data_IF_176504841219
#
_entry.id   IF_176504841219
#
_cell.length_a   1.000
_cell.length_b   1.000
_cell.length_c   1.000
_cell.angle_alpha   90.00
_cell.angle_beta   90.00
_cell.angle_gamma   90.00
#
_symmetry.space_group_name_H-M   'P 1'
#
loop_
_entity.id
_entity.type
_entity.pdbx_description
1 polymer ?
#
# COMPACT_ATOMS: atom_id res chain seq x y z
N UNK A 1 22.91 -29.32 22.14
CA UNK A 1 22.32 -28.32 21.81
C UNK A 1 21.17 -27.82 22.10
N UNK A 2 20.53 -27.09 22.92
CA UNK A 2 19.32 -26.84 23.81
C UNK A 2 18.53 -26.30 22.48
N UNK A 3 17.19 -26.76 22.37
CA UNK A 3 16.30 -26.14 21.78
C UNK A 3 15.63 -24.57 21.69
N UNK A 4 15.76 -23.68 21.17
CA UNK A 4 15.54 -22.20 20.69
C UNK A 4 13.99 -22.55 20.79
N UNK A 5 13.78 -21.56 22.75
CA UNK A 5 12.42 -21.10 22.50
C UNK A 5 11.89 -20.34 22.03
N UNK A 6 10.60 -21.26 20.75
CA UNK A 6 9.83 -20.06 20.13
C UNK A 6 9.27 -19.05 20.72
N UNK A 7 9.23 -18.22 20.84
CA UNK A 7 8.35 -17.18 21.31
C UNK A 7 6.56 -17.11 20.43
N UNK A 8 5.90 -16.25 20.83
CA UNK A 8 4.62 -16.19 20.68
C UNK A 8 4.58 -15.72 19.13
N UNK A 9 5.67 -15.53 18.99
CA UNK A 9 5.71 -14.31 17.20
C UNK A 9 6.67 -15.46 16.36
N UNK A 10 5.99 -16.45 15.72
CA UNK A 10 6.37 -17.83 14.91
C UNK A 10 5.87 -16.79 13.61
N UNK A 11 6.89 -15.76 12.96
CA UNK A 11 7.02 -15.63 11.43
C UNK A 11 7.39 -16.76 10.87
N UNK A 12 6.22 -17.53 10.46
CA UNK A 12 5.98 -18.64 9.75
C UNK A 12 6.76 -17.99 8.35
N UNK A 13 8.31 -18.66 8.12
CA UNK A 13 9.23 -18.46 6.78
C UNK A 13 8.83 -19.64 5.73
N UNK A 14 7.34 -19.63 5.52
CA UNK A 14 7.39 -20.17 3.56
C UNK A 14 7.87 -18.84 3.30
N UNK A 15 8.47 -19.57 2.17
CA UNK A 15 8.33 -19.05 0.83
C UNK A 15 6.96 -18.38 -0.03
N UNK A 16 6.33 -16.90 0.88
CA UNK A 16 5.45 -16.18 0.00
C UNK A 16 5.77 -15.93 -0.76
N UNK A 17 5.98 -15.90 -2.45
CA UNK A 17 5.49 -15.76 -3.49
C UNK A 17 5.34 -14.01 -3.19
N UNK A 18 6.15 -13.07 -3.24
CA UNK A 18 5.56 -11.58 -2.73
C UNK A 18 4.31 -10.96 -3.76
N UNK A 19 3.39 -11.57 -4.32
CA UNK A 19 2.46 -11.16 -4.84
C UNK A 19 1.43 -12.58 -4.55
N UNK A 20 1.44 -13.31 -3.40
CA UNK A 20 0.05 -14.20 -3.16
C UNK A 20 -0.13 -13.74 -1.94
N UNK A 21 -1.62 -13.96 -1.83
CA UNK A 21 -2.13 -14.30 -0.53
C UNK A 21 -1.72 -15.89 -0.59
N UNK A 22 -1.50 -17.24 0.95
CA UNK A 22 -0.90 -18.12 0.35
C UNK A 22 -2.07 -19.18 0.02
N UNK A 23 -2.61 -19.25 -1.64
CA UNK A 23 -3.59 -20.47 -1.50
C UNK A 23 -3.48 -21.21 -0.87
N UNK A 24 -2.93 -21.77 -0.23
CA UNK A 24 -2.44 -22.83 0.68
C UNK A 24 -3.06 -22.20 1.90
N UNK A 25 -3.23 -21.42 2.40
CA UNK A 25 -3.78 -20.98 3.55
C UNK A 25 -5.78 -20.80 3.53
N UNK A 26 -5.92 -20.95 2.52
CA UNK A 26 -7.80 -20.82 2.43
C UNK A 26 -8.06 -22.51 2.40
N UNK A 27 -7.50 -23.22 2.51
CA UNK A 27 -7.71 -24.92 3.31
C UNK A 27 -6.93 -25.24 4.74
N UNK A 28 -6.45 -24.26 5.63
CA UNK A 28 -6.18 -24.17 6.97
C UNK A 28 -7.61 -24.44 7.51
N UNK A 29 -7.29 -25.20 9.13
CA UNK A 29 -8.38 -25.13 9.48
C UNK A 29 -8.87 -23.96 10.32
N UNK A 30 -10.44 -23.51 9.73
CA UNK A 30 -11.15 -22.52 10.16
C UNK A 30 -11.46 -22.21 12.18
N UNK A 31 -10.45 -22.64 12.67
CA UNK A 31 -10.76 -22.91 14.50
C UNK A 31 -10.21 -21.58 14.75
N UNK A 32 -9.83 -20.51 13.70
CA UNK A 32 -9.24 -19.03 14.51
C UNK A 32 -7.71 -18.82 15.08
N UNK A 33 -7.36 -19.58 14.92
CA UNK A 33 -5.70 -20.32 15.37
C UNK A 33 -4.86 -20.06 14.23
N UNK A 34 -5.31 -19.74 13.22
CA UNK A 34 -4.87 -19.76 11.82
C UNK A 34 -5.55 -18.19 11.25
N UNK A 35 -4.60 -16.76 11.15
CA UNK A 35 -4.78 -15.26 10.58
C UNK A 35 -3.90 -15.28 9.09
N UNK A 36 -4.30 -14.48 8.67
CA UNK A 36 -3.00 -13.98 7.40
C UNK A 36 -3.79 -12.50 7.33
N UNK A 37 -2.83 -11.52 7.22
CA UNK A 37 -2.27 -10.60 7.30
C UNK A 37 -2.48 -9.93 5.66
N UNK A 38 -3.80 -9.42 5.27
CA UNK A 38 -3.55 -9.16 3.87
C UNK A 38 -3.45 -7.22 3.88
N UNK A 39 -3.23 -7.14 2.37
CA UNK A 39 -2.74 -5.54 2.15
C UNK A 39 -3.55 -5.60 0.91
N UNK A 40 -3.16 -4.16 0.66
CA UNK A 40 -3.46 -3.81 -0.79
C UNK A 40 -3.32 -4.43 -2.17
N UNK A 41 -1.92 -5.14 -2.08
CA UNK A 41 -1.95 -6.53 -3.51
C UNK A 41 -3.16 -7.67 -3.21
N UNK A 42 -4.30 -7.74 -2.06
CA UNK A 42 -4.81 -8.41 -2.18
C UNK A 42 -6.00 -8.30 -3.13
N UNK A 43 -6.34 -7.22 -3.08
CA UNK A 43 -7.37 -6.08 -4.06
C UNK A 43 -6.55 -5.88 -5.46
N UNK A 44 -5.57 -5.70 -5.95
CA UNK A 44 -4.90 -5.33 -6.55
C UNK A 44 -4.98 -6.56 -7.61
N UNK A 45 -4.64 -7.56 -7.06
CA UNK A 45 -4.33 -9.05 -7.37
C UNK A 45 -5.67 -9.39 -8.16
N UNK A 46 -6.74 -9.45 -7.68
CA UNK A 46 -8.13 -9.52 -8.50
C UNK A 46 -8.35 -9.06 -9.63
N UNK A 47 -7.96 -8.26 -10.59
CA UNK A 47 -7.71 -7.65 -11.69
C UNK A 47 -6.34 -8.00 -12.14
N UNK A 48 -4.97 -7.92 -11.48
CA UNK A 48 -3.75 -7.98 -12.38
C UNK A 48 -3.24 -9.42 -12.77
N UNK A 49 -4.01 -10.71 -12.12
CA UNK A 49 -4.11 -11.91 -12.41
C UNK A 49 -5.13 -12.10 -13.58
N UNK A 50 -5.33 -12.59 -14.86
CA UNK A 50 -5.78 -13.86 -15.23
C UNK A 50 -7.09 -14.99 -14.68
N UNK A 51 -5.74 -15.27 -13.61
CA UNK A 51 -6.95 -16.44 -13.24
C UNK A 51 -6.28 -16.10 -11.26
N UNK A 52 -6.29 -15.38 -10.69
CA UNK A 52 -6.03 -15.60 -9.09
C UNK A 52 -6.30 -16.52 -8.93
N UNK A 53 -4.78 -16.70 -7.59
CA UNK A 53 -4.77 -18.04 -6.98
C UNK A 53 -6.32 -18.25 -5.89
N UNK A 54 -6.68 -17.35 -5.66
CA UNK A 54 -7.77 -17.03 -4.68
C UNK A 54 -8.64 -16.03 -5.43
N UNK A 55 -9.75 -15.87 -4.51
CA UNK A 55 -10.36 -14.70 -4.47
C UNK A 55 -10.52 -14.39 -3.01
N UNK A 56 -10.22 -12.81 -2.52
CA UNK A 56 -10.10 -12.58 -1.82
C UNK A 56 -11.41 -12.17 -0.81
N UNK A 57 -12.33 -12.24 -1.55
CA UNK A 57 -13.81 -11.96 -0.44
C UNK A 57 -14.59 -13.54 -0.38
N UNK A 58 -13.77 -14.43 -1.19
CA UNK A 58 -14.69 -15.84 -1.57
C UNK A 58 -13.72 -16.46 -0.68
N UNK A 59 -12.67 -16.64 -0.30
CA UNK A 59 -11.84 -17.08 -0.04
C UNK A 59 -11.34 -17.35 1.49
N UNK A 60 -11.74 -16.20 2.07
CA UNK A 60 -11.37 -15.10 3.31
C UNK A 60 -12.11 -14.50 4.07
N UNK A 61 -12.24 -14.54 5.23
CA UNK A 61 -13.04 -13.71 5.70
C UNK A 61 -12.27 -12.58 6.71
N UNK A 62 -13.05 -11.68 6.09
CA UNK A 62 -12.48 -9.86 6.67
C UNK A 62 -12.54 -9.88 8.20
N UNK A 63 -11.50 -9.70 9.22
CA UNK A 63 -11.68 -9.31 10.52
C UNK A 63 -11.86 -7.97 10.85
N UNK A 64 -10.67 -7.20 10.32
CA UNK A 64 -10.73 -5.92 10.48
C UNK A 64 -9.69 -5.12 9.65
N UNK A 65 -10.31 -3.85 9.31
CA UNK A 65 -8.73 -2.88 8.67
C UNK A 65 -8.02 -2.61 9.54
N UNK A 66 -7.16 -3.18 9.98
CA UNK A 66 -5.79 -2.60 11.13
C UNK A 66 -5.30 -1.22 10.91
N UNK A 67 -4.73 -1.19 9.86
CA UNK A 67 -3.93 0.59 9.32
C UNK A 67 -4.31 0.71 8.14
N UNK A 68 -4.23 2.08 7.96
CA UNK A 68 -3.76 2.74 6.74
C UNK A 68 -2.36 3.20 6.58
N UNK A 69 -1.84 3.62 5.49
CA UNK A 69 -0.54 4.42 4.79
C UNK A 69 -0.64 5.03 3.93
N UNK A 70 0.18 6.18 3.95
CA UNK A 70 0.29 6.60 2.80
C UNK A 70 1.15 7.08 1.93
N UNK A 71 1.19 6.62 0.43
CA UNK A 71 2.24 6.40 -0.50
C UNK A 71 2.54 8.00 -0.60
N UNK A 72 4.00 8.19 -0.65
CA UNK A 72 4.39 9.48 -0.56
C UNK A 72 4.97 9.82 -2.00
N UNK A 73 4.97 10.57 -2.85
CA UNK A 73 5.84 10.55 -3.88
C UNK A 73 6.79 11.75 -3.86
N UNK A 74 7.71 11.49 -3.69
CA UNK A 74 9.11 11.84 -4.00
C UNK A 74 9.76 12.36 -5.05
N UNK A 75 10.64 13.06 -5.45
CA UNK A 75 11.26 13.48 -6.44
C UNK A 75 12.66 13.44 -6.26
N UNK A 76 14.06 13.26 -6.84
CA UNK A 76 15.12 13.38 -7.22
C UNK A 76 15.52 14.94 -7.30
N UNK A 77 16.28 16.00 -6.25
CA UNK A 77 16.56 17.22 -6.28
C UNK A 77 16.47 18.06 -7.58
N UNK A 78 17.35 16.98 -8.48
CA UNK A 78 18.10 18.00 -10.05
C UNK A 78 16.52 17.89 -10.91
N UNK A 79 15.13 17.55 -10.32
CA UNK A 79 14.13 17.58 -11.16
C UNK A 79 13.62 18.94 -10.92
N UNK A 80 13.67 19.59 -11.98
CA UNK A 80 12.73 20.75 -11.90
C UNK A 80 11.50 21.09 -11.37
N UNK A 81 10.94 20.61 -10.17
CA UNK A 81 9.79 20.51 -10.30
C UNK A 81 9.84 20.16 -8.67
N UNK A 82 8.84 21.31 -7.71
CA UNK A 82 9.07 21.39 -6.66
C UNK A 82 7.53 21.64 -5.95
N UNK A 83 6.50 21.24 -7.17
CA UNK A 83 4.75 21.14 -6.65
C UNK A 83 4.77 20.16 -7.38
N UNK A 84 3.59 19.70 -7.48
CA UNK A 84 2.61 18.86 -8.44
C UNK A 84 2.33 19.66 -9.91
N UNK A 85 1.93 20.58 -9.50
CA UNK A 85 1.44 21.25 -10.44
C UNK A 85 2.44 21.52 -11.20
N UNK A 86 3.88 21.27 -11.34
CA UNK A 86 5.24 21.60 -12.18
C UNK A 86 5.59 20.65 -12.58
N UNK A 87 5.35 19.21 -11.68
CA UNK A 87 5.48 17.91 -11.73
C UNK A 87 4.63 17.37 -12.90
N UNK A 88 3.37 17.57 -13.10
CA UNK A 88 2.45 17.71 -14.07
C UNK A 88 2.74 18.05 -15.09
N UNK A 89 2.95 19.61 -15.63
CA UNK A 89 3.36 20.77 -16.66
C UNK A 89 4.83 19.88 -16.98
N UNK A 90 5.54 19.47 -16.12
CA UNK A 90 6.87 19.03 -16.95
C UNK A 90 6.94 17.25 -17.67
N UNK A 91 5.61 16.88 -16.99
CA UNK A 91 5.21 15.36 -17.30
C UNK A 91 4.74 15.73 -18.79
N UNK A 92 3.96 16.76 -18.87
CA UNK A 92 3.24 16.84 -20.34
C UNK A 92 3.94 17.60 -21.21
N UNK A 93 4.84 18.07 -20.96
CA UNK A 93 5.80 19.14 -21.87
C UNK A 93 6.72 17.99 -22.45
N UNK A 94 7.13 16.33 -21.61
CA UNK A 94 8.23 15.85 -21.79
C UNK A 94 7.32 14.06 -21.89
N UNK A 95 6.31 14.22 -22.58
CA UNK A 95 5.37 12.72 -22.55
C UNK A 95 6.56 11.49 -22.80
N UNK A 96 6.49 10.80 -21.57
CA UNK A 96 7.30 9.44 -21.67
C UNK A 96 8.61 9.40 -21.38
N UNK A 97 9.33 10.77 -20.96
CA UNK A 97 10.68 11.35 -20.62
C UNK A 97 11.02 10.91 -18.71
N UNK A 98 9.71 10.99 -18.25
CA UNK A 98 9.96 10.95 -16.52
C UNK A 98 9.78 9.22 -16.56
N UNK A 99 10.23 9.46 -15.76
CA UNK A 99 9.93 7.88 -15.13
C UNK A 99 9.91 7.50 -13.56
N UNK A 100 9.28 6.32 -12.91
CA UNK A 100 9.15 6.59 -11.11
C UNK A 100 9.36 5.09 -10.77
N UNK A 101 9.80 5.10 -9.61
CA UNK A 101 10.20 3.58 -9.40
C UNK A 101 9.52 3.13 -8.24
N UNK A 102 8.88 1.67 -8.72
CA UNK A 102 8.35 1.22 -7.30
C UNK A 102 8.76 -0.12 -6.58
N UNK A 103 8.23 -0.85 -6.08
CA UNK A 103 8.88 -1.98 -5.05
C UNK A 103 8.79 -2.98 -6.03
N UNK A 104 7.66 -3.16 -7.15
CA UNK A 104 7.54 -4.26 -8.44
C UNK A 104 6.27 -4.18 -8.57
N UNK A 105 5.95 -4.96 -9.58
CA UNK A 105 4.56 -5.38 -10.25
C UNK A 105 3.53 -5.49 -9.21
N UNK A 106 2.59 -4.79 -9.57
CA UNK A 106 1.35 -5.21 -8.61
C UNK A 106 1.59 -4.83 -7.06
N UNK A 107 2.33 -3.80 -6.64
CA UNK A 107 2.27 -3.11 -5.66
C UNK A 107 1.56 -1.75 -5.33
N UNK A 108 1.42 -1.37 -4.40
CA UNK A 108 0.31 0.07 -4.10
C UNK A 108 1.00 1.34 -4.20
N UNK A 109 2.49 1.07 -4.54
CA UNK A 109 3.34 2.43 -4.72
C UNK A 109 3.55 2.03 -6.66
N UNK A 110 3.13 1.09 -7.45
CA UNK A 110 3.16 1.31 -8.91
C UNK A 110 1.99 2.09 -9.05
N UNK A 111 0.57 0.99 -8.35
CA UNK A 111 -0.71 1.72 -8.61
C UNK A 111 -1.35 3.20 -7.98
N UNK A 112 -0.41 3.55 -6.86
CA UNK A 112 -0.46 5.24 -7.04
C UNK A 112 0.40 6.28 -8.04
N UNK A 113 1.19 5.33 -8.52
CA UNK A 113 2.09 6.12 -10.14
C UNK A 113 1.44 6.35 -11.34
N UNK A 114 0.53 4.74 -11.19
CA UNK A 114 -0.75 4.67 -12.40
C UNK A 114 -2.24 5.60 -12.89
N UNK A 115 -1.99 5.48 -11.02
CA UNK A 115 -3.32 6.36 -10.94
C UNK A 115 -3.51 8.01 -11.28
N UNK A 116 -1.87 8.74 -10.93
CA UNK A 116 -1.42 10.30 -11.38
C UNK A 116 -0.96 10.10 -12.38
N UNK A 117 -1.17 9.12 -13.32
CA UNK A 117 -1.21 9.18 -14.86
C UNK A 117 -2.27 9.08 -15.05
N UNK A 118 -3.46 8.39 -15.12
CA UNK A 118 -4.74 8.86 -15.10
C UNK A 118 -5.14 9.58 -15.05
N UNK A 119 -5.22 10.42 -13.56
CA UNK A 119 -5.85 11.37 -13.10
C UNK A 119 -5.53 12.49 -13.91
N UNK A 120 -3.99 12.69 -13.92
CA UNK A 120 -3.97 14.11 -14.43
C UNK A 120 -3.25 13.99 -16.21
N UNK A 121 -3.45 13.05 -16.78
CA UNK A 121 -3.27 12.64 -18.39
C UNK A 121 -2.00 13.04 -18.33
N UNK A 122 -1.00 12.36 -18.15
CA UNK A 122 0.35 12.24 -18.33
C UNK A 122 0.96 11.26 -18.35
N UNK A 123 2.27 11.12 -19.16
CA UNK A 123 2.36 9.87 -19.11
C UNK A 123 3.98 9.79 -18.72
N UNK A 124 3.71 8.44 -17.98
CA UNK A 124 5.53 8.40 -17.18
C UNK A 124 5.94 6.93 -17.55
N UNK A 125 7.01 6.34 -17.45
CA UNK A 125 7.72 5.24 -17.31
C UNK A 125 7.57 4.31 -16.14
N UNK A 126 7.24 3.06 -15.81
CA UNK A 126 7.14 2.66 -14.69
C UNK A 126 8.91 2.29 -14.71
N UNK A 127 9.41 1.80 -13.78
CA UNK A 127 10.88 1.15 -13.54
C UNK A 127 10.28 0.40 -12.18
N UNK A 128 10.11 -0.98 -12.56
CA UNK A 128 9.68 -2.54 -11.09
C UNK A 128 11.16 -2.46 -10.63
N UNK A 129 10.81 -2.40 -9.03
CA UNK A 129 12.04 -2.94 -8.46
C UNK A 129 11.49 -4.00 -8.32
N UNK A 130 12.88 -5.04 -7.25
CA UNK A 130 12.85 -6.46 -6.54
C UNK A 130 12.54 -5.73 -4.78
N UNK A 131 11.70 -4.89 -4.68
CA UNK A 131 11.64 -4.04 -3.41
C UNK A 131 11.55 -2.65 -3.21
N UNK A 132 11.36 -2.25 -2.24
CA UNK A 132 11.73 -0.76 -1.88
C UNK A 132 12.68 0.28 -1.42
N UNK A 133 13.95 -1.38 -1.00
CA UNK A 133 15.54 -0.54 -0.91
C UNK A 133 15.58 -0.07 -1.88
N UNK A 134 16.41 -1.21 -3.41
CA UNK A 134 16.54 -0.95 -4.52
C UNK A 134 15.72 0.30 -5.41
N UNK A 135 14.70 0.42 -5.10
CA UNK A 135 13.77 1.45 -5.87
C UNK A 135 14.43 2.79 -5.17
N UNK A 136 14.40 2.94 -3.92
CA UNK A 136 14.87 4.21 -3.20
C UNK A 136 16.11 4.25 -3.38
N UNK A 137 17.53 3.33 -3.70
CA UNK A 137 18.67 3.73 -3.80
C UNK A 137 19.07 4.17 -4.88
N UNK A 138 18.27 3.59 -6.10
CA UNK A 138 18.60 4.65 -7.52
C UNK A 138 17.70 5.58 -7.69
N UNK A 139 16.65 5.69 -6.83
CA UNK A 139 16.17 6.78 -6.95
C UNK A 139 17.04 8.63 -6.28
N UNK A 140 17.67 7.66 -5.45
CA UNK A 140 18.17 8.87 -4.49
C UNK A 140 19.94 9.22 -5.71
N UNK A 141 20.31 8.51 -6.02
CA UNK A 141 21.24 8.53 -6.73
C UNK A 141 21.19 8.80 -8.30
N UNK A 142 19.92 9.24 -8.84
CA UNK A 142 19.24 9.98 -9.47
C UNK A 142 19.38 9.06 -10.97
N UNK A 143 19.34 7.51 -10.94
CA UNK A 143 18.79 7.27 -11.84
C UNK A 143 17.58 6.88 -12.70
N UNK A 144 16.71 7.14 -11.31
CA UNK A 144 15.06 7.21 -11.56
C UNK A 144 14.76 8.71 -11.50
N UNK A 145 13.72 8.82 -11.89
CA UNK A 145 13.34 10.61 -11.49
C UNK A 145 12.79 10.41 -10.24
N UNK A 146 11.57 10.04 -10.02
CA UNK A 146 10.82 9.68 -8.76
C UNK A 146 10.05 8.50 -8.24
N UNK A 147 9.60 8.61 -7.09
CA UNK A 147 9.84 7.01 -6.50
C UNK A 147 7.98 7.49 -5.06
N UNK A 148 7.32 6.43 -5.76
CA UNK A 148 5.88 6.19 -4.93
C UNK A 148 6.37 5.35 -3.73
N UNK A 149 6.48 5.74 -2.11
CA UNK A 149 6.88 5.03 -1.15
C UNK A 149 6.11 5.58 -0.06
N UNK A 150 5.91 4.36 0.94
CA UNK A 150 5.61 4.69 2.36
C UNK A 150 6.15 5.98 3.19
N UNK A 151 5.81 6.77 4.37
CA UNK A 151 6.35 7.60 4.67
C UNK A 151 7.41 7.58 5.62
N UNK A 152 7.55 6.21 6.18
CA UNK A 152 8.72 5.84 7.04
C UNK A 152 9.65 5.82 6.26
N UNK A 153 10.03 5.09 5.01
CA UNK A 153 11.28 4.97 4.09
C UNK A 153 11.92 6.15 3.60
N UNK A 154 10.96 7.29 3.69
CA UNK A 154 11.03 8.27 2.71
C UNK A 154 11.70 9.74 3.86
N UNK A 155 10.97 9.38 5.16
CA UNK A 155 11.26 10.45 6.34
C UNK A 155 12.72 10.92 6.09
N UNK A 156 13.99 9.86 6.51
CA UNK A 156 15.49 10.55 6.42
C UNK A 156 16.02 10.77 5.65
N UNK A 157 15.50 11.19 4.66
CA UNK A 157 15.72 11.27 2.42
C UNK A 157 15.09 12.36 2.98
N UNK A 158 14.01 12.80 3.16
CA UNK A 158 13.24 14.08 2.24
C UNK A 158 13.88 15.19 3.59
N UNK A 159 14.47 14.59 4.84
CA UNK A 159 14.91 15.49 6.05
C UNK A 159 16.46 15.62 5.87
N UNK A 160 17.02 15.07 4.81
CA UNK A 160 18.67 14.93 4.97
C UNK A 160 18.41 16.21 3.35
N UNK A 161 17.26 16.67 2.88
CA UNK A 161 17.39 17.15 1.20
C UNK A 161 17.67 15.86 0.12
N UNK A 162 17.75 14.67 0.33
CA UNK A 162 18.58 13.98 -1.02
C UNK A 162 17.07 13.52 -1.56
N UNK A 163 15.98 13.64 -0.92
CA UNK A 163 14.81 13.37 -1.94
C UNK A 163 14.18 14.74 -1.68
N UNK A 164 13.29 15.39 -2.68
CA UNK A 164 11.96 15.65 -2.69
C UNK A 164 10.79 15.90 -2.20
N UNK A 165 9.99 15.64 -1.28
CA UNK A 165 8.20 14.89 -1.04
C UNK A 165 7.88 16.45 -2.33
N UNK A 166 7.05 15.40 -2.85
CA UNK A 166 5.79 16.77 -3.58
C UNK A 166 4.60 16.18 -3.42
N UNK A 167 4.06 15.44 -2.79
CA UNK A 167 2.58 15.14 -2.32
C UNK A 167 2.48 13.86 -1.68
N UNK A 168 1.20 13.65 -0.46
CA UNK A 168 1.13 12.49 -0.05
C UNK A 168 -0.21 11.92 -0.57
N UNK A 169 -0.73 10.32 -0.78
CA UNK A 169 -2.00 9.75 -0.94
C UNK A 169 -2.93 9.91 -0.40
N UNK A 170 -2.78 10.08 0.52
CA UNK A 170 -4.19 10.58 1.99
C UNK A 170 -4.53 11.53 1.45
N UNK A 171 -5.67 11.77 1.80
CA UNK A 171 -7.29 12.49 2.05
C UNK A 171 -6.55 13.60 2.91
N UNK A 172 -6.22 13.66 4.05
CA UNK A 172 -5.13 14.32 4.87
C UNK A 172 -3.29 13.98 4.93
N UNK A 173 -2.81 15.58 5.58
CA UNK A 173 -1.66 15.38 5.81
C UNK A 173 -1.32 14.52 6.77
N UNK A 174 -0.15 14.27 6.67
CA UNK A 174 0.59 13.28 7.53
C UNK A 174 1.02 14.08 9.16
N UNK A 175 1.10 13.31 10.39
CA UNK A 175 1.88 14.25 11.43
C UNK A 175 3.50 13.94 11.23
N UNK A 176 4.47 13.12 10.64
CA UNK A 176 5.46 12.97 10.37
C UNK A 176 6.22 14.26 8.95
N UNK A 177 5.01 14.67 8.08
CA UNK A 177 5.33 15.24 7.27
C UNK A 177 4.43 16.39 7.00
N UNK A 178 4.05 17.91 8.05
CA UNK A 178 3.34 18.73 7.56
C UNK A 178 3.27 19.37 6.56
N UNK A 179 4.39 19.21 5.86
CA UNK A 179 4.66 20.98 5.03
C UNK A 179 4.23 19.80 4.03
N UNK A 180 4.38 18.73 3.69
CA UNK A 180 3.77 17.98 2.62
C UNK A 180 2.72 17.83 2.41
N UNK A 181 1.91 18.50 1.31
CA UNK A 181 0.60 18.79 1.17
C UNK A 181 0.01 17.11 0.52
N UNK A 182 -0.94 17.15 0.43
CA UNK A 182 -1.84 15.87 -0.40
C UNK A 182 -2.24 15.89 -2.23
N UNK A 183 -2.39 15.34 -3.13
CA UNK A 183 -2.48 15.44 -3.99
C UNK A 183 -3.84 16.00 -4.30
N UNK A 184 -4.98 15.82 -3.28
CA UNK A 184 -5.89 16.70 -3.23
C UNK A 184 -5.81 17.96 -3.18
N UNK A 185 -5.12 18.22 -2.11
CA UNK A 185 -4.72 19.68 -1.90
C UNK A 185 -4.06 20.50 -3.07
N UNK A 186 -3.10 19.52 -3.53
CA UNK A 186 -2.63 20.09 -4.50
C UNK A 186 -3.26 20.43 -5.94
N UNK A 187 -4.54 20.56 -5.91
CA UNK A 187 -5.21 20.32 -7.46
C UNK A 187 -5.48 18.84 -8.07
N UNK A 188 -5.29 17.64 -7.39
CA UNK A 188 -5.79 16.48 -7.87
C UNK A 188 -6.87 16.06 -7.21
N UNK A 189 -7.78 16.71 -7.49
CA UNK A 189 -9.02 16.64 -6.50
C UNK A 189 -9.36 14.66 -6.38
N UNK A 190 -9.91 14.22 -5.32
CA UNK A 190 -10.17 12.48 -5.04
C UNK A 190 -9.09 11.89 -5.11
N UNK A 191 -8.11 12.29 -5.58
CA UNK A 191 -6.66 11.25 -5.38
C UNK A 191 -6.10 10.81 -3.84
N UNK A 192 -6.83 9.51 -3.79
CA UNK A 192 -6.19 8.50 -2.86
C UNK A 192 -5.54 7.16 -2.99
N UNK A 193 -4.19 7.32 -2.75
CA UNK A 193 -2.98 5.78 -3.04
C UNK A 193 -2.65 5.94 -1.75
N UNK A 194 -3.24 4.90 -1.03
CA UNK A 194 -2.95 4.90 0.25
C UNK A 194 -2.54 3.24 0.19
N UNK A 195 -1.69 2.24 1.01
CA UNK A 195 -1.42 1.28 1.37
C UNK A 195 -2.62 0.75 2.31
N UNK A 196 -2.22 -0.23 2.75
CA UNK A 196 -3.29 -0.90 4.50
C UNK A 196 -3.37 -2.09 4.24
N UNK A 197 -2.89 -2.42 5.32
CA UNK A 197 -3.22 -4.04 5.90
C UNK A 197 -4.36 -4.13 6.88
N UNK A 198 -4.57 -5.33 6.91
CA UNK A 198 -6.19 -6.14 7.37
C UNK A 198 -6.14 -7.38 7.63
N UNK A 199 -6.72 -7.89 8.96
CA UNK A 199 -6.53 -9.26 9.08
C UNK A 199 -7.78 -10.10 8.82
N UNK A 200 -7.53 -11.19 8.18
CA UNK A 200 -8.37 -11.91 7.60
C UNK A 200 -8.14 -13.31 8.55
N UNK A 201 -9.52 -14.01 8.42
CA UNK A 201 -9.74 -15.65 8.81
C UNK A 201 -9.53 -16.08 7.46
N UNK A 202 -9.43 -17.80 7.74
CA UNK A 202 -10.30 -18.45 6.48
C UNK A 202 -12.15 -18.39 6.50
N UNK A 203 -12.86 -18.20 5.50
CA UNK A 203 -13.81 -17.99 5.49
C UNK A 203 -14.75 -19.23 5.94
N UNK A 204 -14.60 -20.42 6.15
CA UNK A 204 -14.83 -21.20 7.09
C UNK A 204 -15.28 -20.65 8.47
N UNK A 205 -14.42 -20.04 9.33
CA UNK A 205 -14.12 -19.59 10.37
C UNK A 205 -15.48 -19.15 11.06
N UNK A 206 -15.76 -20.12 12.17
CA UNK A 206 -17.36 -19.86 12.76
C UNK A 206 -17.28 -18.13 13.19
N UNK A 207 -18.65 -17.16 12.92
CA UNK A 207 -18.79 -15.98 12.76
C UNK A 207 -18.31 -15.46 14.03
N UNK A 208 -19.15 -16.27 15.60
CA UNK A 208 -18.57 -15.71 17.20
C UNK A 208 -16.82 -15.84 17.31
N UNK A 209 -16.05 -16.25 16.52
CA UNK A 209 -14.84 -15.95 16.89
C UNK A 209 -14.22 -15.21 15.84
N UNK A 210 -14.80 -14.56 14.64
CA UNK A 210 -14.38 -13.61 13.36
C UNK A 210 -14.87 -12.40 14.45
N UNK A 211 -16.09 -12.25 15.24
CA UNK A 211 -16.52 -11.57 16.25
C UNK A 211 -15.76 -10.64 17.15
N UNK A 212 -15.36 -12.29 17.86
CA UNK A 212 -14.46 -12.22 18.56
C UNK A 212 -13.03 -11.35 18.56
N UNK A 213 -12.29 -11.61 17.23
CA UNK A 213 -11.19 -11.31 16.95
C UNK A 213 -11.20 -9.98 16.55
N UNK A 214 -12.65 -9.66 15.73
CA UNK A 214 -12.28 -7.89 15.30
C UNK A 214 -12.61 -7.37 16.85
N UNK A 215 -13.17 -7.62 17.82
CA UNK A 215 -13.45 -7.19 19.05
C UNK A 215 -12.06 -6.72 19.69
N UNK A 216 -11.28 -8.19 19.80
CA UNK A 216 -10.08 -7.65 20.74
C UNK A 216 -9.18 -7.32 19.90
N UNK A 217 -8.42 -7.14 18.39
CA UNK A 217 -7.52 -6.64 17.71
C UNK A 217 -8.45 -4.86 17.89
N UNK A 218 -9.42 -4.24 17.88
CA UNK A 218 -10.22 -3.07 17.68
C UNK A 218 -9.84 -2.75 19.17
N UNK A 219 -9.55 -3.52 20.48
CA UNK A 219 -9.31 -2.60 21.23
C UNK A 219 -7.98 -2.01 21.51
N UNK A 220 -6.96 -3.26 20.88
CA UNK A 220 -5.84 -2.89 20.54
C UNK A 220 -5.48 -2.13 19.78
N UNK A 221 -6.07 -1.80 18.77
CA UNK A 221 -6.01 -0.56 17.81
C UNK A 221 -6.07 0.46 18.17
N UNK A 222 -7.21 0.45 19.38
CA UNK A 222 -7.86 1.86 20.24
C UNK A 222 -7.15 2.39 21.36
N UNK A 223 -6.40 1.85 21.64
CA UNK A 223 -5.03 2.47 22.61
C UNK A 223 -3.76 3.26 21.95
N UNK A 224 -3.80 3.90 23.65
CA UNK A 224 -3.48 5.27 23.21
C UNK A 224 -1.47 5.22 22.66
N UNK A 225 -0.86 3.95 23.30
CA UNK A 225 0.39 3.36 23.01
C UNK A 225 0.81 2.89 21.18
N UNK A 226 -0.63 2.02 21.07
CA UNK A 226 -0.17 1.52 19.73
C UNK A 226 -0.66 2.63 18.70
N UNK A 227 -1.50 2.89 19.02
CA UNK A 227 -1.87 4.97 17.92
C UNK A 227 -0.71 5.64 17.58
N UNK A 228 -0.14 5.87 18.80
CA UNK A 228 1.12 6.80 19.01
C UNK A 228 2.07 5.94 17.82
N UNK A 229 2.56 4.64 18.43
CA UNK A 229 3.35 3.86 17.41
C UNK A 229 2.93 4.35 16.23
N UNK A 230 2.21 4.16 15.34
CA UNK A 230 1.60 3.65 14.03
C UNK A 230 1.60 4.67 13.60
N UNK A 231 1.32 6.16 14.26
CA UNK A 231 0.96 7.75 13.61
C UNK A 231 3.05 7.89 13.51
N UNK A 232 3.84 7.91 14.33
CA UNK A 232 5.28 7.73 14.20
C UNK A 232 5.68 6.80 13.41
N UNK A 233 5.33 5.93 12.74
CA UNK A 233 5.35 5.06 11.64
C UNK A 233 5.11 5.45 10.31
N UNK A 234 3.96 6.69 10.43
CA UNK A 234 3.23 6.90 9.33
C UNK A 234 2.54 6.11 8.95
N UNK A 235 1.60 5.78 9.96
CA UNK A 235 0.16 4.89 9.77
C UNK A 235 -0.53 4.85 10.75
N UNK A 236 -2.27 5.26 10.24
CA UNK A 236 -3.24 5.25 10.65
C UNK A 236 -3.77 4.43 11.21
N UNK A 237 -4.32 4.32 12.05
CA UNK A 237 -4.84 2.79 12.90
C UNK A 237 -6.32 3.07 12.80
N UNK A 238 -6.85 1.96 12.10
CA UNK A 238 -8.61 2.41 11.38
C UNK A 238 -9.36 1.57 12.42
N UNK A 239 -9.31 0.40 12.70
CA UNK A 239 -10.41 -0.51 13.39
C UNK A 239 -11.74 -0.88 12.45
N UNK A 240 -13.24 -0.87 12.66
CA UNK A 240 -14.53 -1.21 12.74
C UNK A 240 -15.11 -1.93 12.23
N UNK A 241 -15.74 -2.33 11.66
CA UNK A 241 -16.31 -3.72 11.44
C UNK A 241 -16.50 -4.31 10.75
N UNK A 242 -16.42 -5.65 10.29
CA UNK A 242 -15.98 -7.01 9.31
C UNK A 242 -16.88 -6.40 7.86
N UNK A 243 -18.36 -5.27 8.16
CA UNK A 243 -18.97 -5.27 7.44
C UNK A 243 -18.26 -4.03 6.47
N UNK A 244 -17.74 -3.35 7.25
CA UNK A 244 -16.89 -1.62 6.77
C UNK A 244 -15.55 -2.18 6.40
N UNK A 245 -14.83 -3.48 6.51
CA UNK A 245 -13.49 -4.01 6.02
C UNK A 245 -14.45 -4.53 4.65
N UNK A 246 -15.37 -5.16 4.98
CA UNK A 246 -15.55 -5.99 3.33
C UNK A 246 -15.81 -4.87 2.38
N UNK A 247 -16.32 -3.87 2.61
CA UNK A 247 -17.11 -3.06 1.68
C UNK A 247 -15.80 -1.95 0.93
N UNK A 248 -14.86 -1.97 1.89
CA UNK A 248 -13.16 -0.86 1.29
C UNK A 248 -12.82 -2.02 0.76
N UNK A 249 -12.92 -3.19 0.99
CA UNK A 249 -11.71 -4.37 -0.64
C UNK A 249 -12.58 -4.46 -1.65
N UNK A 250 -13.91 -4.46 -1.51
CA UNK A 250 -14.54 -4.38 -2.76
C UNK A 250 -14.38 -2.71 -3.43
N UNK A 251 -14.42 -2.05 -2.54
CA UNK A 251 -14.08 -0.22 -3.21
C UNK A 251 -12.86 -0.52 -4.07
N UNK A 252 -11.84 -1.05 -3.09
CA UNK A 252 -10.33 -1.20 -3.47
C UNK A 252 -10.35 -1.58 -4.97
N UNK A 253 -10.65 -3.10 -4.74
CA UNK A 253 -10.76 -3.48 -6.32
C UNK A 253 -11.40 -2.86 -6.82
N UNK A 254 -12.80 -1.99 -7.09
CA UNK A 254 -13.12 -2.06 -8.37
C UNK A 254 -12.26 -0.46 -8.69
N UNK A 255 -11.51 0.11 -7.58
CA UNK A 255 -10.93 1.13 -8.20
C UNK A 255 -9.36 0.81 -8.67
N UNK A 256 -8.35 -0.61 -8.32
CA UNK A 256 -7.43 -0.95 -9.15
C UNK A 256 -7.73 -1.77 -10.35
N UNK A 257 -8.82 -2.20 -10.70
CA UNK A 257 -9.65 -2.61 -11.89
C UNK A 257 -9.76 -1.70 -13.10
N UNK A 258 -10.09 0.00 -12.13
CA UNK A 258 -10.41 1.14 -13.43
C UNK A 258 -8.85 1.44 -13.79
N UNK A 259 -7.67 1.69 -11.97
CA UNK A 259 -6.25 1.87 -12.71
C UNK A 259 -5.77 1.37 -13.96
N UNK A 260 -5.94 -0.14 -13.71
CA UNK A 260 -5.08 -1.00 -14.18
C UNK A 260 -5.30 -1.46 -15.99
N UNK A 261 -6.68 -1.02 -15.83
CA UNK A 261 -7.46 -0.55 -16.87
C UNK A 261 -6.80 0.37 -18.06
N UNK A 262 -6.99 1.69 -17.34
CA UNK A 262 -6.71 2.61 -17.86
C UNK A 262 -5.25 2.55 -18.32
N UNK A 263 -4.76 2.20 -17.40
CA UNK A 263 -2.68 1.96 -17.22
C UNK A 263 -2.49 0.98 -18.76
N UNK A 264 -3.40 0.24 -19.33
CA UNK A 264 -3.04 -0.28 -20.23
C UNK A 264 -2.64 -1.96 -20.01
N UNK A 265 -2.14 -2.26 -18.39
CA UNK A 265 -1.70 -3.63 -17.63
C UNK A 265 -2.21 -4.37 -18.41
N UNK A 266 -1.41 -5.35 -18.87
CA UNK A 266 -1.96 -6.46 -19.78
C UNK A 266 -1.91 -7.84 -18.16
N UNK A 267 -3.17 -8.73 -17.77
CA UNK A 267 -3.17 -9.73 -17.13
C UNK A 267 -1.74 -10.26 -16.83
N UNK A 268 -1.07 -11.10 -15.94
CA UNK A 268 -0.29 -11.88 -15.94
C UNK A 268 -0.79 -13.14 -15.41
#
# INVERSE_FOLDING_TARGET
MPAMNRGPYACLHGRIPMNGAPASRSGTPPDGYTLFMGGASNAINMTLFAKPPYETLRDFAPVVLCVKGANVLSVHPSLPAKTLKELIALAKAQPGKLNFASSGIGGSNQMAGELLKMMAGINMVHVPYKGNAPALVDTIAGNVHMIFSGVPALVPHINSGRLRAIAIGSLKRFQAIPAVPTFDESGLKGYEATTWFGLFAPVKTPKDIVARLNTEVGKILGGADIKGRFINDGLEPIGGTQEQFARFIREEIDKYATVIKAAGIKPL
#
